data_IF_303994242404
#
_entry.id   IF_303994242404
#
_cell.length_a   1.000
_cell.length_b   1.000
_cell.length_c   1.000
_cell.angle_alpha   90.00
_cell.angle_beta   90.00
_cell.angle_gamma   90.00
#
_symmetry.space_group_name_H-M   'P 1'
#
loop_
_entity.id
_entity.type
_entity.pdbx_description
1 polymer ?
#
# COMPACT_ATOMS: atom_id res chain seq x y z
N UNK A 1 13.95 -7.00 -16.17
CA UNK A 1 12.92 -6.08 -14.99
C UNK A 1 11.38 -6.31 -16.01
N UNK A 2 11.08 -6.41 -17.47
CA UNK A 2 10.07 -6.19 -18.23
C UNK A 2 9.38 -7.73 -18.25
N UNK A 3 9.78 -8.55 -17.60
CA UNK A 3 9.10 -9.59 -18.05
C UNK A 3 8.37 -10.95 -16.68
N UNK A 4 7.79 -9.94 -15.74
CA UNK A 4 7.52 -10.66 -14.49
C UNK A 4 5.62 -10.11 -14.63
N UNK A 5 5.51 -8.59 -15.74
CA UNK A 5 4.24 -8.26 -15.40
C UNK A 5 3.78 -8.86 -16.47
N UNK A 6 3.88 -9.54 -17.22
CA UNK A 6 2.67 -10.36 -18.63
C UNK A 6 2.29 -11.74 -18.34
N UNK A 7 2.58 -12.26 -16.95
CA UNK A 7 2.01 -13.85 -16.78
C UNK A 7 0.46 -13.36 -15.85
N UNK A 8 0.18 -12.21 -15.17
CA UNK A 8 -1.07 -12.11 -15.03
C UNK A 8 -1.88 -11.81 -15.38
N UNK A 9 -2.68 -12.99 -16.50
CA UNK A 9 -3.59 -12.85 -16.68
C UNK A 9 -4.66 -11.93 -16.75
N UNK A 10 -5.76 -10.76 -17.35
CA UNK A 10 -6.08 -9.77 -17.41
C UNK A 10 -7.68 -10.22 -16.73
N UNK A 11 -7.74 -11.13 -16.38
CA UNK A 11 -9.11 -11.25 -15.86
C UNK A 11 -9.90 -10.94 -14.46
N UNK A 12 -8.55 -10.11 -14.08
CA UNK A 12 -9.07 -9.73 -12.23
C UNK A 12 -8.93 -7.82 -12.76
N UNK A 13 -8.88 -7.28 -13.47
CA UNK A 13 -9.26 -5.53 -13.73
C UNK A 13 -10.34 -5.13 -13.64
N UNK A 14 -10.86 -4.55 -13.07
CA UNK A 14 -12.42 -3.69 -13.33
C UNK A 14 -12.03 -2.33 -13.14
N UNK A 15 -11.92 -1.56 -14.17
CA UNK A 15 -11.40 0.31 -13.96
C UNK A 15 -10.33 0.50 -13.74
N UNK A 16 -9.15 -0.14 -14.05
CA UNK A 16 -7.67 -0.28 -13.54
C UNK A 16 -7.62 -0.53 -12.06
N UNK A 17 -7.87 -1.11 -11.52
CA UNK A 17 -7.70 -2.19 -10.05
C UNK A 17 -7.90 -3.31 -10.45
N UNK A 18 -6.54 -3.65 -9.60
CA UNK A 18 -6.02 -5.40 -9.78
C UNK A 18 -7.14 -5.22 -8.17
N UNK A 19 -8.40 -6.24 -8.54
CA UNK A 19 -9.33 -6.69 -7.33
C UNK A 19 -8.83 -8.11 -7.16
N UNK A 20 -8.33 -8.36 -6.04
CA UNK A 20 -7.67 -9.82 -5.74
C UNK A 20 -9.18 -10.41 -5.56
N UNK A 21 -9.70 -11.43 -6.84
CA UNK A 21 -10.46 -12.24 -6.89
C UNK A 21 -10.85 -13.07 -5.92
N UNK A 22 -11.53 -12.75 -4.68
CA UNK A 22 -12.16 -13.01 -3.25
C UNK A 22 -13.02 -14.28 -3.83
N UNK A 23 -13.77 -14.29 -5.62
CA UNK A 23 -14.93 -15.39 -5.35
C UNK A 23 -14.29 -16.64 -5.50
N UNK A 24 -12.60 -16.36 -6.23
CA UNK A 24 -12.13 -17.94 -7.08
C UNK A 24 -11.51 -18.42 -5.24
N UNK A 25 -10.89 -17.30 -4.60
CA UNK A 25 -10.78 -18.37 -3.45
C UNK A 25 -11.67 -19.33 -2.43
N UNK A 26 -13.43 -18.52 -2.59
CA UNK A 26 -13.88 -19.85 -2.04
C UNK A 26 -14.08 -20.75 -2.86
N UNK A 27 -14.08 -20.79 -4.46
CA UNK A 27 -14.03 -21.83 -5.37
C UNK A 27 -12.73 -22.95 -4.79
N UNK A 28 -11.42 -22.31 -4.36
CA UNK A 28 -10.63 -23.08 -4.16
C UNK A 28 -10.93 -23.71 -2.46
N UNK A 29 -11.23 -22.89 -2.14
CA UNK A 29 -11.45 -23.32 -0.31
C UNK A 29 -12.28 -24.60 -0.05
N UNK A 30 -13.43 -24.54 -1.31
CA UNK A 30 -14.77 -25.48 -1.48
C UNK A 30 -13.98 -26.91 -1.87
N UNK A 31 -13.10 -26.98 -2.88
CA UNK A 31 -12.63 -27.41 -3.51
C UNK A 31 -11.38 -28.26 -2.64
N UNK A 32 -10.74 -27.61 -1.97
CA UNK A 32 -10.00 -28.43 -1.30
C UNK A 32 -10.09 -28.99 0.18
N UNK A 33 -11.35 -28.11 1.03
CA UNK A 33 -12.30 -29.04 1.97
C UNK A 33 -13.13 -30.17 1.45
N UNK A 34 -13.36 -30.31 0.25
CA UNK A 34 -14.18 -31.85 -0.28
C UNK A 34 -12.90 -32.81 -0.78
N UNK A 35 -11.29 -32.42 -0.50
CA UNK A 35 -10.43 -33.20 -1.00
C UNK A 35 -10.29 -34.32 -0.12
N UNK A 36 -10.71 -35.73 -0.45
CA UNK A 36 -10.52 -36.77 0.94
C UNK A 36 -8.96 -37.07 0.76
N UNK A 37 -8.55 -37.11 -0.39
CA UNK A 37 -7.09 -37.42 -0.26
C UNK A 37 -5.74 -36.57 0.25
N UNK A 38 -6.30 -35.28 0.94
CA UNK A 38 -5.48 -34.51 1.99
C UNK A 38 -5.65 -34.37 3.36
N UNK A 39 -4.92 -34.69 4.05
CA UNK A 39 -5.03 -34.75 5.87
C UNK A 39 -4.27 -33.36 6.10
N UNK A 40 -5.06 -31.91 5.49
CA UNK A 40 -4.79 -30.88 6.67
C UNK A 40 -6.53 -29.94 6.88
N UNK A 41 -6.10 -29.10 7.86
CA UNK A 41 -6.91 -28.42 8.66
C UNK A 41 -7.54 -26.94 7.62
N UNK A 42 -8.14 -27.34 6.69
CA UNK A 42 -8.37 -25.92 5.99
C UNK A 42 -9.38 -24.70 6.98
N UNK A 43 -8.55 -23.80 7.58
CA UNK A 43 -9.27 -22.50 8.33
C UNK A 43 -9.53 -22.08 7.08
N UNK A 44 -10.87 -20.75 8.04
CA UNK A 44 -11.32 -19.56 6.56
C UNK A 44 -10.63 -18.52 7.20
N UNK A 45 -10.24 -17.51 5.93
CA UNK A 45 -9.70 -16.58 5.70
C UNK A 45 -10.38 -15.60 6.58
N UNK A 46 -9.24 -15.22 7.49
CA UNK A 46 -9.59 -14.12 8.62
C UNK A 46 -10.49 -12.77 8.23
N UNK A 47 -11.33 -12.73 8.89
CA UNK A 47 -12.47 -11.26 8.58
C UNK A 47 -11.71 -9.93 8.32
N UNK A 48 -10.72 -9.65 9.26
CA UNK A 48 -9.79 -8.60 8.74
C UNK A 48 -9.60 -8.53 7.46
N UNK A 49 -9.29 -9.64 6.84
CA UNK A 49 -8.84 -9.96 5.59
C UNK A 49 -9.52 -9.56 4.21
N UNK A 50 -10.58 -10.44 4.39
CA UNK A 50 -12.28 -9.38 3.75
C UNK A 50 -12.39 -8.41 3.51
N UNK A 51 -12.45 -7.86 4.72
CA UNK A 51 -12.16 -6.59 5.20
C UNK A 51 -11.60 -5.37 4.30
N UNK A 52 -10.62 -5.54 4.41
CA UNK A 52 -9.05 -4.85 4.38
C UNK A 52 -9.08 -4.79 2.43
N UNK A 53 -9.50 -6.25 2.01
CA UNK A 53 -9.77 -6.48 0.54
C UNK A 53 -11.44 -5.52 -0.22
N UNK A 54 -12.10 -6.05 0.85
CA UNK A 54 -13.28 -5.21 -0.04
C UNK A 54 -13.28 -3.74 0.65
N UNK A 55 -12.49 -3.13 1.03
CA UNK A 55 -12.86 -1.79 1.98
C UNK A 55 -11.84 -0.79 0.68
N UNK A 56 -13.13 0.18 0.65
CA UNK A 56 -12.61 1.31 -0.90
C UNK A 56 -11.50 2.05 0.07
N UNK A 57 -10.71 2.83 -0.50
CA UNK A 57 -9.87 3.38 0.02
C UNK A 57 -10.78 4.76 -0.13
N UNK A 58 -10.79 6.14 1.16
CA UNK A 58 -11.36 6.88 0.71
C UNK A 58 -10.07 8.22 0.65
N UNK A 59 -10.49 8.69 -0.30
CA UNK A 59 -8.97 10.11 -0.22
C UNK A 59 -9.35 10.86 0.20
N UNK A 60 -8.62 11.52 1.17
CA UNK A 60 -8.57 12.86 2.11
C UNK A 60 -9.12 13.95 1.17
N UNK A 61 -9.82 14.96 1.73
CA UNK A 61 -10.09 16.21 1.26
C UNK A 61 -8.65 16.86 0.89
N UNK A 62 -9.04 17.77 -0.07
CA UNK A 62 -8.13 18.74 -0.71
C UNK A 62 -7.68 20.08 0.86
N UNK A 63 -8.82 20.18 1.58
CA UNK A 63 -8.20 20.96 2.36
C UNK A 63 -7.51 20.04 3.99
N UNK A 64 -7.56 18.86 3.94
CA UNK A 64 -7.53 18.07 4.89
C UNK A 64 -5.71 18.28 4.66
N UNK A 65 -5.64 17.70 3.29
CA UNK A 65 -4.17 17.49 2.57
C UNK A 65 -3.43 18.86 3.09
N UNK A 66 -4.06 19.76 2.14
CA UNK A 66 -3.64 20.97 3.15
C UNK A 66 -2.94 21.76 4.05
N UNK A 67 -3.95 21.99 4.92
CA UNK A 67 -3.98 21.91 6.58
C UNK A 67 -2.27 20.68 6.98
N UNK A 68 -2.43 19.31 6.25
CA UNK A 68 -1.52 18.72 6.91
C UNK A 68 -0.12 19.02 6.63
N UNK A 69 0.08 19.37 4.89
CA UNK A 69 1.05 20.05 3.97
C UNK A 69 1.72 21.17 4.54
N UNK A 70 0.75 21.91 5.41
CA UNK A 70 1.11 23.27 6.11
C UNK A 70 1.56 23.35 7.63
N UNK A 71 1.13 21.98 7.93
CA UNK A 71 1.69 21.99 9.38
C UNK A 71 3.15 20.52 9.73
N UNK A 72 3.54 20.32 8.43
CA UNK A 72 5.03 20.12 8.71
C UNK A 72 5.83 20.34 9.21
N UNK A 73 7.35 19.87 10.02
CA UNK A 73 7.86 20.93 10.20
C UNK A 73 8.81 21.74 9.16
N UNK A 74 9.15 22.54 9.67
CA UNK A 74 9.82 23.56 8.74
C UNK A 74 10.71 22.99 7.76
N UNK A 75 12.19 22.55 8.03
CA UNK A 75 12.83 21.54 7.84
C UNK A 75 12.16 20.35 6.17
N UNK A 76 10.96 19.84 6.89
CA UNK A 76 10.57 19.14 6.14
C UNK A 76 9.73 19.81 4.67
N UNK A 77 9.32 21.12 5.25
CA UNK A 77 8.54 22.03 4.03
C UNK A 77 9.44 22.56 2.99
N UNK A 78 10.72 22.76 3.64
CA UNK A 78 11.82 23.82 2.91
C UNK A 78 12.49 23.02 1.70
N UNK A 79 12.95 22.10 2.50
CA UNK A 79 13.36 20.70 1.82
C UNK A 79 13.13 20.17 0.86
N UNK A 80 11.57 20.24 0.49
CA UNK A 80 11.41 18.73 0.36
C UNK A 80 11.23 19.32 -2.04
N UNK A 81 11.84 18.15 -2.63
CA UNK A 81 11.99 18.43 -4.01
C UNK A 81 10.48 18.81 -4.60
N UNK A 82 9.96 19.55 -5.71
CA UNK A 82 9.07 19.08 -6.67
C UNK A 82 8.20 18.06 -6.57
N UNK A 83 9.30 16.99 -6.67
CA UNK A 83 8.56 16.02 -7.25
C UNK A 83 8.36 14.95 -6.17
N UNK A 84 8.94 15.20 -5.02
CA UNK A 84 8.76 14.22 -3.77
C UNK A 84 7.02 14.85 -3.21
N UNK A 85 6.74 16.40 -3.46
CA UNK A 85 5.52 16.85 -3.37
C UNK A 85 4.91 16.07 -3.98
N UNK A 86 4.81 16.07 -5.38
CA UNK A 86 4.02 15.10 -6.02
C UNK A 86 3.44 13.85 -5.63
N UNK A 87 5.16 13.15 -5.33
CA UNK A 87 4.54 11.67 -5.24
C UNK A 87 3.53 11.40 -4.06
N UNK A 88 3.86 12.21 -3.00
CA UNK A 88 2.63 12.56 -1.86
C UNK A 88 1.54 12.88 -1.90
N UNK A 89 1.12 13.72 -3.00
CA UNK A 89 -0.10 13.92 -3.54
C UNK A 89 -0.53 12.90 -3.85
N UNK A 90 -0.03 12.35 -4.67
CA UNK A 90 -0.31 11.23 -5.97
C UNK A 90 -0.78 10.15 -4.90
N UNK A 91 -0.48 9.57 -3.61
CA UNK A 91 -0.75 8.42 -2.92
C UNK A 91 -1.44 9.19 -1.71
N UNK A 92 -1.93 10.35 -1.34
CA UNK A 92 -2.82 10.69 -0.94
C UNK A 92 -4.28 10.78 -1.48
N UNK A 93 -4.07 11.20 -2.82
CA UNK A 93 -5.41 11.20 -3.50
C UNK A 93 -5.54 9.99 -3.80
N UNK A 94 -5.05 8.42 -3.78
CA UNK A 94 -5.38 7.40 -4.14
C UNK A 94 -5.75 6.57 -2.50
N UNK A 95 -5.50 7.10 -1.44
CA UNK A 95 -6.16 7.03 -0.10
C UNK A 95 -5.05 5.87 0.48
N UNK A 96 -3.78 6.58 0.16
CA UNK A 96 -2.01 6.11 0.92
C UNK A 96 -1.71 4.98 -0.14
N UNK A 97 -2.49 4.27 -1.00
CA UNK A 97 -1.89 3.52 -2.39
C UNK A 97 -1.35 3.95 -3.51
N UNK A 98 0.25 4.02 -3.22
CA UNK A 98 1.20 4.34 -4.44
C UNK A 98 2.38 3.58 -4.52
N UNK A 99 2.95 3.62 -5.63
CA UNK A 99 4.29 3.17 -5.89
C UNK A 99 5.16 3.88 -6.48
N UNK A 100 6.04 4.47 -5.51
CA UNK A 100 7.36 5.39 -5.98
C UNK A 100 8.05 4.79 -7.02
N UNK A 101 7.98 5.15 -8.07
CA UNK A 101 9.67 4.24 -8.73
C UNK A 101 10.47 4.98 -9.13
N UNK A 102 10.47 6.41 -8.15
CA UNK A 102 11.72 7.41 -8.37
C UNK A 102 13.30 6.71 -8.12
N UNK A 103 14.61 7.48 -9.09
CA UNK A 103 16.09 6.97 -9.05
C UNK A 103 16.24 6.39 -7.78
N UNK A 104 17.06 5.74 -6.96
CA UNK A 104 18.11 5.63 -6.05
C UNK A 104 18.33 7.24 -5.02
N UNK A 105 18.34 7.33 -4.19
CA UNK A 105 18.79 8.62 -3.87
C UNK A 105 18.00 10.00 -3.71
N UNK A 106 16.92 9.76 -4.79
CA UNK A 106 15.56 10.95 -4.29
C UNK A 106 15.17 10.72 -3.34
N UNK A 107 15.19 10.70 -1.98
CA UNK A 107 14.61 10.80 -0.68
C UNK A 107 13.07 10.17 -0.92
N UNK A 108 12.89 8.20 -1.44
CA UNK A 108 11.58 7.70 -1.32
C UNK A 108 11.25 7.88 0.12
N UNK A 109 12.05 7.44 0.75
CA UNK A 109 11.92 7.11 2.04
C UNK A 109 11.11 8.28 3.27
N UNK A 110 11.47 9.56 2.55
CA UNK A 110 10.73 11.14 3.17
C UNK A 110 9.30 10.88 3.01
N UNK A 111 9.23 10.58 1.60
CA UNK A 111 7.72 10.29 0.62
C UNK A 111 6.84 9.57 1.74
N UNK A 112 7.58 8.41 2.43
CA UNK A 112 6.49 7.27 2.63
C UNK A 112 6.28 7.45 4.20
N UNK A 113 7.47 8.19 4.82
CA UNK A 113 7.02 8.62 5.59
C UNK A 113 6.00 9.89 6.33
N UNK A 114 6.16 11.00 5.12
CA UNK A 114 5.25 11.69 5.30
C UNK A 114 3.57 11.22 4.94
N UNK A 115 3.67 10.63 4.24
CA UNK A 115 2.63 9.88 3.93
C UNK A 115 1.74 8.66 4.59
N UNK A 116 2.93 8.11 5.46
CA UNK A 116 2.61 7.36 6.82
C UNK A 116 2.51 8.41 8.12
N UNK A 117 2.65 9.65 8.39
CA UNK A 117 2.30 10.32 8.96
C UNK A 117 0.92 11.13 8.96
N UNK A 118 0.81 11.16 7.53
CA UNK A 118 -0.46 11.73 7.59
C UNK A 118 -1.92 10.62 7.95
N UNK A 119 -1.50 9.26 7.88
CA UNK A 119 -2.98 8.16 8.59
C UNK A 119 -2.07 8.23 9.81
N UNK A 120 -1.71 8.93 10.72
CA UNK A 120 -1.26 8.99 11.87
C UNK A 120 -2.38 8.26 13.24
N UNK A 121 -3.64 8.40 12.54
CA UNK A 121 -4.94 8.20 13.50
C UNK A 121 -4.79 6.31 13.42
N UNK A 122 -4.07 5.72 11.85
CA UNK A 122 -4.28 4.15 11.60
C UNK A 122 -3.21 3.46 12.01
N UNK A 123 -2.25 4.27 13.16
CA UNK A 123 -1.38 3.46 13.40
C UNK A 123 -2.01 2.02 14.72
N UNK A 124 -0.97 0.76 14.54
CA UNK A 124 1.09 0.81 13.99
C UNK A 124 1.46 1.12 12.51
N UNK A 125 2.35 1.78 12.32
CA UNK A 125 2.83 1.06 10.60
C UNK A 125 3.87 0.31 10.81
N UNK A 126 3.63 -0.08 9.54
CA UNK A 126 4.54 -1.46 9.78
C UNK A 126 5.87 -0.82 8.43
N UNK A 127 6.92 -0.59 8.32
CA UNK A 127 7.67 -0.90 7.16
C UNK A 127 8.73 -2.25 7.08
N UNK A 128 8.45 -2.44 5.54
CA UNK A 128 9.30 -4.08 5.20
C UNK A 128 10.32 -3.15 4.73
N UNK A 129 11.66 -4.05 4.91
CA UNK A 129 12.68 -2.90 3.73
C UNK A 129 13.66 -4.73 4.09
N UNK A 130 14.59 -4.24 2.90
CA UNK A 130 16.19 -5.64 3.43
C UNK A 130 16.55 -5.41 4.47
N UNK A 131 16.99 -6.16 5.42
CA UNK A 131 18.20 -6.14 6.58
C UNK A 131 18.85 -4.38 6.57
N UNK A 132 19.74 -4.55 5.25
CA UNK A 132 20.92 -3.54 5.35
C UNK A 132 20.24 -1.96 5.48
N UNK A 133 19.59 -2.09 5.38
CA UNK A 133 18.47 -0.82 5.12
C UNK A 133 17.76 -0.19 6.34
N UNK A 134 17.73 -1.19 7.37
CA UNK A 134 16.84 -1.25 7.84
C UNK A 134 17.13 -0.09 9.25
N UNK A 135 18.70 0.13 9.80
CA UNK A 135 18.94 1.08 10.53
C UNK A 135 18.74 2.67 9.95
N UNK A 136 18.88 2.89 8.64
CA UNK A 136 18.45 3.96 7.61
C UNK A 136 17.04 4.16 7.90
N UNK A 137 16.39 3.16 8.00
CA UNK A 137 14.63 3.65 7.98
C UNK A 137 14.86 4.29 9.44
N UNK A 138 15.29 4.24 10.88
CA UNK A 138 14.94 4.06 11.47
C UNK A 138 15.81 5.66 12.28
N UNK A 139 16.70 6.00 11.59
CA UNK A 139 17.30 6.86 11.99
C UNK A 139 16.92 8.22 11.38
N UNK A 140 15.68 8.16 9.83
CA UNK A 140 15.00 9.19 9.12
C UNK A 140 13.85 9.57 9.85
#
# INVERSE_FOLDING_TARGET
VRTFLQTLNPLGMRNGRQLFPLNRAWDIVTKLVNASALRCTVTSIPDFVTKTLEAKPVAPSPSEVNNFLAGLPQPLRGDMRPFQREGILFGLRRGGRVLIGDEMGLGKTLQALVLAAFYSNEWPVLVVCPSAIRFQWRDQ
#
